data_IF_170379946081
#
_entry.id   IF_170379946081
#
_cell.length_a   1.000
_cell.length_b   1.000
_cell.length_c   1.000
_cell.angle_alpha   90.00
_cell.angle_beta   90.00
_cell.angle_gamma   90.00
#
_symmetry.space_group_name_H-M   'P 1'
#
loop_
_entity.id
_entity.type
_entity.pdbx_description
1 polymer ?
#
# COMPACT_ATOMS: atom_id res chain seq x y z
N UNK A 1 -2.63 -21.02 17.73
CA UNK A 1 -3.54 -19.71 18.42
C UNK A 1 -3.34 -18.72 17.26
N UNK A 2 -3.29 -18.71 16.27
CA UNK A 2 -2.60 -17.76 15.53
C UNK A 2 -3.47 -16.70 14.20
N UNK A 3 -4.94 -16.67 14.92
CA UNK A 3 -5.57 -15.55 14.39
C UNK A 3 -5.96 -14.28 14.71
N UNK A 4 -4.58 -14.21 15.99
CA UNK A 4 -4.94 -12.84 16.62
C UNK A 4 -3.83 -11.89 16.22
N UNK A 5 -2.59 -12.06 15.87
CA UNK A 5 -1.64 -11.73 15.52
C UNK A 5 -1.66 -10.88 14.22
N UNK A 6 -2.09 -11.75 13.47
CA UNK A 6 -2.45 -10.55 11.72
C UNK A 6 -2.98 -9.17 11.96
N UNK A 7 -4.06 -9.72 12.81
CA UNK A 7 -5.28 -9.05 13.26
C UNK A 7 -4.51 -7.34 13.85
N UNK A 8 -3.52 -7.65 14.63
CA UNK A 8 -2.78 -6.56 15.57
C UNK A 8 -1.77 -6.08 14.77
N UNK A 9 -1.40 -6.72 13.53
CA UNK A 9 -0.37 -6.10 12.64
C UNK A 9 -1.32 -5.16 11.57
N UNK A 10 -2.10 -5.87 11.08
CA UNK A 10 -3.27 -5.44 10.62
C UNK A 10 -3.52 -3.54 11.41
N UNK A 11 -3.95 -3.25 12.40
CA UNK A 11 -4.14 -2.53 12.98
C UNK A 11 -3.23 -1.17 13.20
N UNK A 12 -2.15 -1.73 14.03
CA UNK A 12 -0.99 -0.98 13.68
C UNK A 12 -0.47 -0.40 12.58
N UNK A 13 -0.68 -1.36 11.37
CA UNK A 13 -0.15 -0.35 10.20
C UNK A 13 -1.42 0.21 9.69
N UNK A 14 -2.68 0.00 10.11
CA UNK A 14 -3.79 1.44 9.97
C UNK A 14 -3.76 2.61 10.78
N UNK A 15 -3.61 2.23 11.87
CA UNK A 15 -3.09 3.60 12.75
C UNK A 15 -1.75 4.19 11.92
N UNK A 16 -0.62 3.66 11.81
CA UNK A 16 0.43 4.33 11.24
C UNK A 16 -0.18 5.43 10.00
N UNK A 17 -0.81 4.77 8.87
CA UNK A 17 -1.52 5.08 7.74
C UNK A 17 -2.52 6.21 8.32
N UNK A 18 -3.39 6.08 9.41
CA UNK A 18 -3.99 7.10 9.69
C UNK A 18 -3.22 8.16 10.44
N UNK A 19 -2.27 8.42 11.15
CA UNK A 19 -1.68 9.00 11.73
C UNK A 19 -0.86 10.13 10.39
N UNK A 20 -0.44 9.15 9.34
CA UNK A 20 0.36 9.88 8.10
C UNK A 20 -0.93 11.03 7.29
N UNK A 21 -2.10 10.28 7.29
CA UNK A 21 -2.97 11.21 6.61
C UNK A 21 -2.94 10.70 5.48
N UNK A 22 -2.53 9.07 5.37
CA UNK A 22 -2.51 8.26 3.97
C UNK A 22 -3.73 7.44 3.70
N UNK A 23 -5.01 7.53 4.43
CA UNK A 23 -6.12 6.69 4.32
C UNK A 23 -6.83 6.92 3.08
N UNK A 24 -6.53 7.90 1.97
CA UNK A 24 -7.31 8.28 1.13
C UNK A 24 -6.28 7.36 -0.10
N UNK A 25 -5.40 6.95 -0.15
CA UNK A 25 -4.11 5.80 -0.81
C UNK A 25 -5.49 4.66 -1.03
N UNK A 26 -5.03 4.16 -1.94
CA UNK A 26 -5.75 2.96 -2.31
C UNK A 26 -4.86 1.59 -1.62
N UNK A 27 -5.23 1.12 -0.59
CA UNK A 27 -4.47 0.30 0.27
C UNK A 27 -4.97 -1.56 0.28
N UNK A 28 -4.41 -2.18 0.37
CA UNK A 28 -5.00 -3.55 1.24
C UNK A 28 -3.96 -4.72 1.81
N UNK A 29 -4.53 -5.29 3.03
CA UNK A 29 -3.80 -5.41 4.38
C UNK A 29 -4.25 -6.87 4.18
N UNK A 30 -3.47 -8.05 4.05
CA UNK A 30 -3.82 -8.73 4.23
C UNK A 30 -5.25 -9.82 3.91
N UNK A 31 -5.67 -9.03 2.95
CA UNK A 31 -6.71 -9.58 2.38
C UNK A 31 -7.27 -10.74 1.22
N UNK A 32 -5.45 -10.96 1.32
CA UNK A 32 -5.58 -12.28 -0.29
C UNK A 32 -5.16 -12.16 -1.31
N UNK A 33 -3.90 -11.99 -2.08
CA UNK A 33 -3.54 -12.00 -3.10
C UNK A 33 -4.39 -11.51 -4.17
N UNK A 34 -5.88 -12.00 -4.53
CA UNK A 34 -6.65 -12.43 -5.39
C UNK A 34 -7.96 -11.46 -5.21
N UNK A 35 -8.15 -10.80 -3.62
CA UNK A 35 -9.24 -10.59 -3.25
C UNK A 35 -9.08 -8.89 -3.20
N UNK A 36 -10.18 -8.49 -3.78
CA UNK A 36 -10.43 -6.45 -3.77
C UNK A 36 -9.58 -5.98 -4.19
N UNK A 37 -9.24 -6.78 -5.76
CA UNK A 37 -8.07 -6.00 -6.55
C UNK A 37 -8.47 -4.37 -7.47
N UNK A 38 -7.50 -3.36 -7.16
CA UNK A 38 -7.75 -2.05 -7.63
C UNK A 38 -6.69 -1.76 -8.53
N UNK A 39 -6.57 -0.98 -9.83
CA UNK A 39 -5.79 -0.27 -9.51
C UNK A 39 -5.08 0.81 -9.08
N UNK A 40 -3.56 0.71 -9.36
CA UNK A 40 -2.89 1.88 -8.55
C UNK A 40 -2.80 1.52 -6.85
N UNK A 41 -3.48 0.10 -6.54
CA UNK A 41 -3.35 -0.26 -4.76
C UNK A 41 -2.03 -0.77 -4.84
N UNK A 42 -1.90 -0.41 -3.18
CA UNK A 42 -0.19 -1.00 -2.40
C UNK A 42 -0.67 -1.98 -2.12
N UNK A 43 -0.12 -2.78 -2.04
CA UNK A 43 -0.52 -4.64 -1.03
C UNK A 43 0.40 -4.64 -0.28
N UNK A 44 0.12 -5.44 0.85
CA UNK A 44 0.63 -6.51 1.84
C UNK A 44 0.23 -7.67 2.15
N UNK A 45 0.45 -8.48 1.63
CA UNK A 45 0.14 -10.47 1.91
C UNK A 45 0.93 -10.93 2.93
N UNK A 46 0.64 -11.96 3.60
CA UNK A 46 1.02 -12.77 4.18
C UNK A 46 1.20 -14.13 3.29
N UNK A 47 2.70 -14.47 2.61
CA UNK A 47 2.14 -16.08 2.01
C UNK A 47 2.88 -17.20 2.09
N UNK A 48 2.33 -18.01 3.35
CA UNK A 48 3.11 -18.85 4.11
C UNK A 48 4.11 -18.10 4.99
N UNK A 49 5.38 -18.29 4.86
CA UNK A 49 6.02 -17.57 5.66
C UNK A 49 7.09 -16.31 5.60
N UNK A 50 6.67 -15.67 4.39
CA UNK A 50 6.87 -14.53 3.64
C UNK A 50 5.97 -13.57 3.92
N UNK A 51 6.57 -12.19 3.86
CA UNK A 51 5.29 -10.96 3.61
C UNK A 51 5.90 -10.35 2.51
N UNK A 52 4.84 -10.32 1.39
CA UNK A 52 4.70 -9.67 0.14
C UNK A 52 4.35 -8.13 -0.34
N UNK A 53 5.11 -7.15 -0.74
CA UNK A 53 5.13 -6.12 -0.28
C UNK A 53 4.61 -5.93 -2.20
N UNK A 54 3.73 -5.28 -2.71
CA UNK A 54 3.73 -4.27 -4.15
C UNK A 54 2.74 -3.52 -4.51
N UNK A 55 2.64 -3.40 -5.55
CA UNK A 55 1.68 -2.33 -5.92
C UNK A 55 0.66 -3.05 -7.12
N UNK A 56 -0.10 -2.67 -7.60
CA UNK A 56 -1.12 -3.02 -8.98
C UNK A 56 -0.82 -1.69 -9.50
N UNK A 57 -0.67 -1.90 -11.25
CA UNK A 57 -0.70 -1.57 -12.12
C UNK A 57 -2.28 -1.16 -12.80
N UNK A 58 -2.36 -0.63 -14.15
CA UNK A 58 -3.30 -0.60 -15.22
C UNK A 58 -3.46 -2.15 -15.17
N UNK A 59 -4.91 -2.28 -15.02
CA UNK A 59 -5.32 -3.57 -15.41
C UNK A 59 -5.22 -4.51 -13.86
N UNK A 60 -4.59 -3.72 -13.10
CA UNK A 60 -4.30 -4.81 -11.85
C UNK A 60 -3.20 -5.50 -12.50
N UNK A 61 -2.23 -5.51 -13.33
CA UNK A 61 -1.02 -5.89 -13.02
C UNK A 61 0.32 -5.81 -11.98
N UNK A 62 1.11 -6.29 -11.54
CA UNK A 62 1.65 -6.61 -10.42
C UNK A 62 3.24 -5.91 -10.61
N UNK A 63 3.58 -4.65 -9.97
CA UNK A 63 4.51 -3.93 -10.15
C UNK A 63 5.12 -3.63 -8.54
N UNK A 64 6.76 -4.06 -9.18
CA UNK A 64 7.65 -3.78 -7.71
C UNK A 64 7.30 -4.82 -6.47
N UNK A 65 7.31 -5.80 -6.99
CA UNK A 65 7.25 -7.36 -6.14
C UNK A 65 8.21 -6.85 -5.12
N UNK A 66 8.35 -6.90 -3.67
CA UNK A 66 9.33 -7.12 -2.41
C UNK A 66 8.86 -8.30 -2.19
N UNK A 67 10.13 -8.87 -1.31
CA UNK A 67 9.37 -10.22 0.06
C UNK A 67 10.16 -10.08 0.83
N UNK A 68 9.79 -10.13 2.76
CA UNK A 68 10.24 -10.03 3.48
C UNK A 68 9.97 -11.24 4.55
N UNK A 69 10.84 -11.90 5.24
CA UNK A 69 10.84 -12.59 6.58
C UNK A 69 10.20 -11.83 7.57
N UNK A 70 10.81 -10.78 8.04
CA UNK A 70 9.70 -9.53 9.11
C UNK A 70 9.52 -8.95 8.46
N UNK A 71 8.38 -8.55 9.66
CA UNK A 71 6.49 -7.80 9.26
C UNK A 71 6.96 -5.94 9.37
N UNK A 72 7.87 -6.05 10.03
CA UNK A 72 8.39 -4.68 10.49
C UNK A 72 9.35 -4.27 9.01
N UNK A 73 9.75 -4.93 8.87
CA UNK A 73 10.59 -4.09 6.93
C UNK A 73 9.75 -4.54 5.95
N UNK A 74 8.72 -5.15 6.27
CA UNK A 74 7.39 -5.20 4.84
C UNK A 74 6.61 -3.70 5.46
N UNK A 75 6.42 -3.54 6.43
CA UNK A 75 5.45 -2.10 7.07
C UNK A 75 6.62 -0.86 6.99
N UNK A 76 7.35 -1.04 7.19
CA UNK A 76 8.67 0.11 6.21
C UNK A 76 8.42 -0.10 4.93
N UNK A 77 8.75 -0.79 4.22
CA UNK A 77 8.64 -0.96 2.68
C UNK A 77 6.88 -0.85 2.15
N UNK A 78 6.29 -0.71 2.78
CA UNK A 78 4.51 -0.67 2.72
C UNK A 78 4.46 1.16 2.31
N UNK A 79 5.00 1.94 3.64
CA UNK A 79 4.68 3.07 3.96
C UNK A 79 5.33 3.97 3.23
N UNK A 80 6.77 3.22 2.74
CA UNK A 80 7.26 3.84 2.07
C UNK A 80 7.15 4.14 0.26
N UNK A 81 6.67 3.11 -0.35
CA UNK A 81 5.94 3.28 -1.33
C UNK A 81 4.73 4.21 -1.39
N UNK A 82 3.75 4.18 0.37
CA UNK A 82 2.40 5.31 -0.13
C UNK A 82 2.87 6.43 -0.11
N UNK A 83 4.60 6.93 0.41
CA UNK A 83 4.95 8.26 0.63
C UNK A 83 5.79 8.53 -1.15
N UNK A 84 6.06 7.53 -1.75
CA UNK A 84 6.68 7.54 -3.16
C UNK A 84 5.44 7.84 -4.08
N UNK A 85 4.36 6.90 -3.69
CA UNK A 85 2.95 7.41 -4.44
C UNK A 85 2.25 8.72 -4.25
N UNK A 86 2.47 9.74 -3.28
CA UNK A 86 1.82 10.66 -3.13
C UNK A 86 2.95 11.79 -3.66
N UNK A 87 4.46 11.78 -3.51
CA UNK A 87 5.26 12.65 -3.94
C UNK A 87 4.91 12.46 -5.51
N UNK A 88 5.30 11.48 -6.06
CA UNK A 88 4.54 11.51 -7.62
C UNK A 88 3.47 11.43 -7.96
N UNK A 89 2.20 11.44 -7.52
CA UNK A 89 1.17 12.36 -8.05
C UNK A 89 1.07 13.71 -7.95
N UNK A 90 1.41 14.30 -6.39
CA UNK A 90 1.71 15.75 -6.33
C UNK A 90 2.32 16.40 -7.50
N UNK A 91 3.96 15.80 -7.16
CA UNK A 91 4.66 16.47 -8.62
C UNK A 91 4.16 16.36 -9.80
N UNK A 92 3.26 15.12 -10.45
CA UNK A 92 2.37 14.62 -11.71
C UNK A 92 1.77 16.45 -12.03
N UNK A 93 0.11 16.07 -10.98
CA UNK A 93 -0.99 17.63 -10.87
C UNK A 93 0.29 18.81 -10.79
N UNK A 94 0.99 18.85 -10.55
CA UNK A 94 1.97 20.20 -10.39
C UNK A 94 2.37 20.46 -11.65
N UNK A 95 2.95 19.68 -12.20
CA UNK A 95 3.25 19.61 -13.58
C UNK A 95 2.45 19.45 -14.93
N UNK A 96 1.12 19.39 -14.73
CA UNK A 96 -0.21 20.18 -15.32
C UNK A 96 -0.30 18.39 -15.94
N UNK A 97 -0.08 17.31 -14.93
CA UNK A 97 0.06 15.86 -15.69
C UNK A 97 -1.38 15.27 -15.07
N UNK A 98 -2.26 14.57 -15.81
CA UNK A 98 -2.76 13.52 -14.43
C UNK A 98 -2.48 12.43 -14.01
N UNK A 99 -3.20 12.38 -12.71
CA UNK A 99 -2.76 11.69 -11.68
C UNK A 99 -3.11 10.28 -11.98
N UNK A 100 -2.48 9.16 -11.01
CA UNK A 100 -2.57 8.08 -11.34
C UNK A 100 -4.42 7.92 -11.09
N UNK A 101 -4.72 8.30 -10.44
CA UNK A 101 -6.63 8.55 -9.97
C UNK A 101 -6.88 9.56 -8.86
N UNK A 102 -8.33 9.76 -9.22
CA UNK A 102 -8.74 11.49 -8.28
C UNK A 102 -8.55 10.87 -6.59
N UNK A 103 -7.75 11.89 -5.83
CA UNK A 103 -7.43 11.70 -4.47
C UNK A 103 -7.54 13.19 -4.35
N UNK A 104 -7.63 14.26 -2.98
CA UNK A 104 -7.32 14.72 -2.29
C UNK A 104 -5.70 14.95 -1.91
N UNK A 105 -5.37 13.81 -1.91
CA UNK A 105 -4.08 13.92 -1.48
C UNK A 105 -2.77 14.95 -2.31
N UNK A 106 -3.84 14.60 -3.40
CA UNK A 106 -2.12 15.06 -4.21
C UNK A 106 -2.40 16.65 -4.89
N UNK A 107 -3.19 17.35 -3.90
CA UNK A 107 -3.63 18.86 -4.85
C UNK A 107 -3.21 19.87 -2.98
N UNK A 108 -2.26 19.02 -2.12
CA UNK A 108 -1.45 19.26 -0.99
C UNK A 108 -0.30 19.87 -1.39
#
# INVERSE_FOLDING_TARGET
MNGNLMGEYKKILEDNIQILGYEELRYSIFEGAENNRQEYQIRIEKIGDIFEVYMTADRAGVIGKYEFEDIFDAFHQFLSIMQDTILSNRKRVRDGKPAEYPSSLWDN
#
